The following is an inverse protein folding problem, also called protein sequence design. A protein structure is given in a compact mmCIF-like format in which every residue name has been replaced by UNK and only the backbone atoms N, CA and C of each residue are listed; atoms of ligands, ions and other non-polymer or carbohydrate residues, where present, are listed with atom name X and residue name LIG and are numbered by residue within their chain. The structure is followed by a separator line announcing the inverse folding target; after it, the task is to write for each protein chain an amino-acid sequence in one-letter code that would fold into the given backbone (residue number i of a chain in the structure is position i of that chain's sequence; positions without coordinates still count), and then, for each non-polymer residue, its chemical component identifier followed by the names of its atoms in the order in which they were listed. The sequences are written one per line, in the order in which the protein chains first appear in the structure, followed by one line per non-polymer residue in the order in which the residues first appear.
data_IF_371317385262
#
_entry.id   IF_371317385262
#
_cell.length_a   1.000
_cell.length_b   1.000
_cell.length_c   1.000
_cell.angle_alpha   90.00
_cell.angle_beta   90.00
_cell.angle_gamma   90.00
#
_symmetry.space_group_name_H-M   'P 1'
#
loop_
_entity.id
_entity.type
_entity.pdbx_description
1 polymer ?
#
# COMPACT_ATOMS: atom_id res chain seq x y z
N UNK A 1 -35.45 16.00 18.26
CA UNK A 1 -35.07 15.77 19.57
C UNK A 1 -34.23 14.52 19.35
N UNK A 2 -34.74 13.51 18.75
CA UNK A 2 -34.38 11.99 18.51
C UNK A 2 -33.12 11.54 17.89
N UNK A 3 -32.19 12.84 16.37
CA UNK A 3 -31.34 12.76 15.79
C UNK A 3 -30.39 13.42 16.97
N UNK A 4 -30.54 14.12 18.13
CA UNK A 4 -29.56 14.73 18.93
C UNK A 4 -29.02 13.79 20.19
N UNK A 5 -30.18 13.17 20.70
CA UNK A 5 -29.87 11.88 21.63
C UNK A 5 -29.14 10.55 20.92
N UNK A 6 -29.57 10.15 19.76
CA UNK A 6 -28.94 8.89 19.29
C UNK A 6 -27.26 9.31 18.92
N UNK A 7 -26.79 10.38 18.38
CA UNK A 7 -25.93 11.40 17.90
C UNK A 7 -24.78 11.03 19.10
N UNK A 8 -25.03 11.48 20.68
CA UNK A 8 -25.04 11.25 22.01
C UNK A 8 -24.65 9.76 22.33
N UNK A 9 -25.68 9.48 22.39
CA UNK A 9 -25.46 8.05 23.21
C UNK A 9 -23.94 6.99 21.75
N UNK A 10 -23.86 7.61 20.93
CA UNK A 10 -22.98 7.07 19.53
C UNK A 10 -21.50 7.57 20.21
N UNK A 11 -21.61 8.54 20.83
CA UNK A 11 -20.04 9.49 20.99
C UNK A 11 -19.67 8.95 22.42
N UNK A 12 -20.93 9.08 23.40
CA UNK A 12 -20.83 8.52 24.92
C UNK A 12 -20.10 6.93 24.28
N UNK A 13 -20.68 5.79 23.86
CA UNK A 13 -20.34 4.69 23.73
C UNK A 13 -19.15 4.27 23.16
N UNK A 14 -18.50 5.75 21.88
CA UNK A 14 -17.11 5.27 21.34
C UNK A 14 -16.48 5.81 22.27
N UNK A 15 -16.54 6.79 23.63
CA UNK A 15 -15.48 6.76 24.20
C UNK A 15 -15.23 6.13 25.42
N UNK A 16 -16.47 5.73 25.79
CA UNK A 16 -15.82 4.34 26.84
C UNK A 16 -15.46 3.04 26.15
N UNK A 17 -15.41 2.72 25.16
CA UNK A 17 -14.80 1.90 24.15
C UNK A 17 -13.37 2.59 23.95
N UNK A 18 -13.18 3.60 23.89
CA UNK A 18 -11.29 3.64 23.75
C UNK A 18 -11.08 3.74 25.27
N UNK A 19 -11.73 4.12 26.25
CA UNK A 19 -11.44 4.08 27.66
C UNK A 19 -11.00 2.49 28.07
N UNK A 20 -11.47 1.89 27.93
CA UNK A 20 -11.53 0.93 28.04
C UNK A 20 -10.82 -0.06 27.82
N UNK A 21 -10.71 0.39 26.21
CA UNK A 21 -8.76 -0.26 25.41
C UNK A 21 -7.41 0.33 25.93
N UNK A 22 -7.86 1.63 26.08
CA UNK A 22 -6.44 1.72 26.76
C UNK A 22 -6.24 1.50 28.45
N UNK A 23 -7.12 1.47 29.04
CA UNK A 23 -6.86 0.47 30.18
C UNK A 23 -6.23 -0.61 29.78
N UNK A 24 -6.75 -1.47 28.89
CA UNK A 24 -6.30 -3.17 28.49
C UNK A 24 -5.20 -2.94 28.02
N UNK A 25 -4.84 -1.55 27.05
CA UNK A 25 -2.83 -1.47 26.58
C UNK A 25 -2.28 -1.42 27.40
N UNK A 26 -2.90 -0.64 28.46
CA UNK A 26 -2.09 0.29 30.04
C UNK A 26 -1.51 -0.98 30.56
N UNK A 27 -2.35 -2.08 31.25
CA UNK A 27 -2.35 -3.54 31.81
C UNK A 27 -1.75 -4.35 31.53
N UNK A 28 -1.39 -4.28 30.28
CA UNK A 28 -0.88 -5.36 29.19
C UNK A 28 0.78 -4.71 29.07
N UNK A 29 1.31 -3.55 29.25
CA UNK A 29 2.18 -2.84 29.54
C UNK A 29 2.75 -3.29 30.85
N UNK A 30 1.87 -2.56 31.93
CA UNK A 30 2.31 -3.10 33.23
C UNK A 30 2.29 -4.40 33.97
N UNK A 31 2.34 -5.61 32.97
CA UNK A 31 1.60 -6.75 33.88
C UNK A 31 1.13 -6.62 34.85
N UNK A 32 -0.27 -5.24 34.46
CA UNK A 32 -1.13 -6.00 36.00
C UNK A 32 -0.95 -4.87 37.28
N UNK A 33 0.45 -4.39 36.90
CA UNK A 33 0.40 -3.32 38.09
C UNK A 33 0.11 -1.88 37.54
N UNK A 34 -0.59 -0.84 38.98
CA UNK A 34 -0.92 0.49 38.24
C UNK A 34 0.27 1.36 38.08
N UNK A 35 1.62 1.06 37.42
CA UNK A 35 2.59 1.84 37.55
C UNK A 35 3.33 0.77 36.12
N UNK A 36 3.54 1.39 34.93
CA UNK A 36 4.75 1.08 34.03
C UNK A 36 6.26 1.31 34.43
N UNK A 37 6.70 0.30 34.37
CA UNK A 37 8.26 0.43 34.66
C UNK A 37 9.38 0.40 33.55
N UNK A 38 10.14 1.34 33.33
CA UNK A 38 11.35 0.44 32.34
C UNK A 38 11.59 -0.27 31.66
N UNK A 39 11.88 -1.19 33.46
CA UNK A 39 12.42 -2.52 32.74
C UNK A 39 11.17 -3.54 32.33
N UNK A 40 10.34 -3.66 32.85
CA UNK A 40 9.30 -4.38 32.40
C UNK A 40 8.75 -3.83 30.88
N UNK A 41 8.81 -2.41 30.45
CA UNK A 41 8.87 -2.33 29.19
C UNK A 41 10.09 -2.67 27.80
N UNK A 42 11.20 -2.79 28.32
CA UNK A 42 12.12 -3.27 27.69
C UNK A 42 12.11 -4.64 27.34
N UNK A 43 11.69 -5.29 28.53
CA UNK A 43 11.80 -7.04 28.54
C UNK A 43 10.58 -7.49 27.11
N UNK A 44 8.96 -7.04 27.17
CA UNK A 44 8.31 -6.53 26.77
C UNK A 44 8.55 -6.15 24.99
N UNK A 45 8.78 -5.58 24.46
CA UNK A 45 8.97 -4.45 23.11
C UNK A 45 10.41 -4.68 22.46
N UNK A 46 11.16 -5.21 23.23
CA UNK A 46 12.68 -5.15 22.72
C UNK A 46 13.50 -4.07 23.60
N UNK A 47 14.50 -4.57 23.96
CA UNK A 47 15.26 -3.54 24.70
C UNK A 47 15.66 -2.48 23.89
N UNK A 48 16.09 -2.34 22.42
CA UNK A 48 16.01 -1.06 21.97
C UNK A 48 14.64 -0.40 21.57
N UNK A 49 13.85 -0.75 21.60
CA UNK A 49 12.34 0.08 21.38
C UNK A 49 11.40 0.06 22.70
N UNK A 50 12.39 -0.26 23.63
CA UNK A 50 11.30 -0.25 25.03
C UNK A 50 11.64 1.13 25.62
N UNK A 51 12.91 1.97 25.24
CA UNK A 51 13.27 2.99 26.18
C UNK A 51 13.01 3.97 25.42
N UNK A 52 12.99 4.25 23.77
CA UNK A 52 12.00 5.45 22.96
C UNK A 52 10.99 5.63 23.44
N UNK A 53 9.92 4.47 23.78
CA UNK A 53 9.05 4.20 23.74
C UNK A 53 8.55 4.66 25.25
N UNK A 54 9.46 4.09 26.10
CA UNK A 54 8.88 4.47 28.21
C UNK A 54 9.66 6.00 27.96
N UNK A 55 10.44 6.43 27.22
CA UNK A 55 10.98 8.46 27.60
C UNK A 55 9.72 8.67 27.01
N UNK A 56 9.20 8.57 25.74
CA UNK A 56 7.84 9.05 25.04
C UNK A 56 6.73 9.51 26.24
N UNK A 57 6.39 7.85 26.82
CA UNK A 57 5.41 8.16 27.62
C UNK A 57 5.70 8.86 29.00
N UNK A 58 7.05 8.85 29.54
CA UNK A 58 7.57 9.92 30.85
C UNK A 58 7.93 11.27 30.44
N UNK A 59 7.49 11.48 29.46
CA UNK A 59 8.49 12.96 29.17
C UNK A 59 9.68 13.10 29.32
N UNK A 60 10.33 11.80 29.05
CA UNK A 60 11.63 12.15 30.37
C UNK A 60 12.02 12.21 32.00
N UNK A 61 11.10 12.35 32.58
CA UNK A 61 10.87 13.52 33.61
C UNK A 61 10.20 12.22 34.84
N UNK A 62 9.81 11.60 34.53
CA UNK A 62 9.10 10.41 35.69
C UNK A 62 9.52 8.82 35.19
N UNK A 63 10.32 8.68 36.58
CA UNK A 63 10.02 6.94 37.15
C UNK A 63 9.51 6.10 36.98
N UNK A 64 8.52 6.29 36.71
CA UNK A 64 7.10 5.44 36.33
C UNK A 64 6.03 6.30 35.46
N UNK A 65 5.47 5.55 34.91
CA UNK A 65 4.38 5.97 34.01
C UNK A 65 3.07 5.27 34.73
N UNK A 66 2.28 6.13 35.68
CA UNK A 66 0.99 5.72 35.69
C UNK A 66 -0.02 5.61 34.27
N UNK A 67 -1.02 5.42 34.73
CA UNK A 67 -2.28 5.25 34.21
C UNK A 67 -2.91 6.52 33.28
N UNK A 68 -2.73 7.85 34.20
CA UNK A 68 -2.93 8.94 33.48
C UNK A 68 -1.80 9.17 32.86
N UNK A 69 -0.81 9.35 32.51
CA UNK A 69 0.38 9.56 31.83
C UNK A 69 0.40 8.92 30.75
N UNK A 70 -0.23 7.59 30.72
CA UNK A 70 -0.67 6.60 29.54
C UNK A 70 -1.37 7.26 29.39
N UNK A 71 -2.51 7.33 29.76
CA UNK A 71 -3.53 7.88 28.47
C UNK A 71 -4.06 9.14 27.71
N UNK A 72 -2.72 10.05 28.31
CA UNK A 72 -2.68 11.33 27.36
C UNK A 72 -1.44 10.79 25.95
N UNK A 73 -0.56 10.29 25.86
CA UNK A 73 -0.16 9.76 24.75
C UNK A 73 -0.03 8.24 24.35
N UNK A 74 -1.00 7.35 25.25
CA UNK A 74 -0.48 5.98 24.61
C UNK A 74 -1.33 6.08 23.08
N UNK A 75 -2.15 6.86 22.95
CA UNK A 75 -3.16 6.64 22.10
C UNK A 75 -2.28 7.20 20.49
N UNK A 76 -1.71 7.81 20.47
CA UNK A 76 -0.64 8.25 18.65
C UNK A 76 -0.02 6.75 18.66
N UNK A 77 0.49 5.62 19.67
CA UNK A 77 1.03 4.39 19.50
C UNK A 77 -0.05 3.34 19.19
N UNK A 78 -1.45 3.57 19.18
CA UNK A 78 -2.29 2.96 18.50
C UNK A 78 -3.08 2.99 17.43
N UNK A 79 -2.42 4.37 16.94
CA UNK A 79 -3.08 5.01 15.95
C UNK A 79 -2.99 4.19 14.61
N UNK A 80 -3.43 4.54 13.36
CA UNK A 80 -3.35 3.97 12.06
C UNK A 80 -2.17 4.45 11.52
N UNK A 81 -1.47 5.85 11.80
CA UNK A 81 -0.08 6.56 11.14
C UNK A 81 0.81 5.43 12.43
N UNK A 82 2.28 5.65 11.21
CA UNK A 82 3.42 5.49 11.73
C UNK A 82 3.81 6.46 11.72
N UNK A 83 3.77 7.44 11.63
CA UNK A 83 4.66 9.03 11.68
C UNK A 83 5.00 9.14 12.70
N UNK A 84 4.31 8.67 14.24
CA UNK A 84 4.71 8.91 15.63
C UNK A 84 6.13 8.41 15.56
N UNK A 85 6.48 7.49 15.37
CA UNK A 85 8.01 6.21 15.41
C UNK A 85 9.12 7.16 15.09
N UNK A 86 8.72 8.43 13.79
CA UNK A 86 9.82 9.12 13.34
C UNK A 86 10.25 10.24 14.80
N UNK A 87 8.88 10.47 15.50
CA UNK A 87 8.94 11.80 16.11
C UNK A 87 9.58 11.32 17.62
N UNK A 88 9.06 9.75 17.91
CA UNK A 88 10.10 9.13 19.39
C UNK A 88 11.48 8.88 19.51
N UNK A 89 11.65 8.07 17.68
CA UNK A 89 12.87 7.61 17.59
C UNK A 89 13.54 8.41 16.60
N UNK A 90 14.68 9.50 17.51
CA UNK A 90 15.76 9.72 16.69
C UNK A 90 16.92 9.61 16.97
N UNK A 91 17.93 9.81 16.19
CA UNK A 91 17.82 9.99 14.89
C UNK A 91 17.67 8.75 13.84
N UNK A 92 16.88 9.43 12.96
CA UNK A 92 16.21 8.14 11.53
C UNK A 92 17.38 7.01 11.82
N UNK A 93 17.95 7.03 11.67
CA UNK A 93 19.24 5.54 11.14
C UNK A 93 19.43 4.75 12.81
N UNK A 94 19.16 5.00 13.67
CA UNK A 94 18.17 4.48 14.99
C UNK A 94 17.09 4.01 14.55
N UNK A 95 16.34 4.82 14.21
CA UNK A 95 14.96 4.25 14.04
C UNK A 95 14.92 3.28 13.29
N UNK A 96 15.80 3.05 11.70
CA UNK A 96 15.78 2.26 10.83
C UNK A 96 16.32 1.10 11.50
N UNK A 97 17.25 1.15 12.21
CA UNK A 97 17.65 -0.42 13.18
C UNK A 97 16.75 -0.95 14.06
N UNK A 98 16.17 -0.29 14.83
CA UNK A 98 15.10 -0.49 15.36
C UNK A 98 13.84 -1.36 14.32
N UNK A 99 13.81 -0.94 13.21
CA UNK A 99 12.86 -1.14 12.28
C UNK A 99 13.35 -2.63 11.96
N UNK A 100 14.26 -2.80 11.37
CA UNK A 100 15.30 -4.54 11.37
C UNK A 100 15.14 -5.06 12.54
N UNK A 101 15.28 -4.79 13.79
CA UNK A 101 15.53 -5.71 14.93
C UNK A 101 13.70 -5.94 15.23
N UNK A 102 12.35 -5.17 14.95
CA UNK A 102 11.73 -5.66 14.93
C UNK A 102 10.88 -6.60 14.20
N UNK A 103 11.58 -6.54 13.17
CA UNK A 103 11.23 -7.66 12.23
C UNK A 103 12.00 -8.71 12.17
N UNK A 104 12.97 -9.04 12.54
CA UNK A 104 13.76 -10.29 13.12
C UNK A 104 14.60 -10.16 11.68
N UNK A 105 14.86 -8.74 11.39
CA UNK A 105 16.06 -8.60 9.84
C UNK A 105 17.30 -8.44 10.43
N UNK A 106 18.38 -9.62 9.95
CA UNK A 106 19.76 -9.01 10.38
C UNK A 106 20.72 -8.28 9.25
N UNK A 107 20.65 -7.29 9.37
CA UNK A 107 21.66 -6.60 8.58
C UNK A 107 22.85 -7.27 8.17
N UNK A 108 23.48 -7.23 7.03
CA UNK A 108 24.90 -8.23 6.47
C UNK A 108 26.09 -6.65 5.95
N UNK A 109 27.52 -7.23 6.44
CA UNK A 109 28.35 -6.06 5.98
C UNK A 109 27.73 -5.77 4.09
N UNK A 110 26.99 -6.64 3.21
CA UNK A 110 26.66 -6.09 2.07
C UNK A 110 25.68 -4.76 2.13
N UNK A 111 24.90 -5.01 3.03
CA UNK A 111 23.99 -4.06 2.96
C UNK A 111 24.30 -2.52 3.26
N UNK A 112 25.37 -2.43 3.93
CA UNK A 112 25.83 -0.96 4.18
C UNK A 112 26.02 0.13 3.63
N UNK A 113 26.07 -0.08 2.13
CA UNK A 113 26.08 0.87 0.94
C UNK A 113 24.55 1.14 0.71
N UNK A 114 24.14 0.30 0.38
CA UNK A 114 22.47 0.26 0.18
C UNK A 114 21.60 0.68 1.36
N UNK A 115 22.16 0.61 2.77
CA UNK A 115 21.05 1.23 3.60
C UNK A 115 21.65 2.35 3.74
N UNK A 116 22.86 2.93 3.71
CA UNK A 116 22.89 4.36 3.24
C UNK A 116 22.73 5.23 2.44
N UNK A 117 22.61 4.80 1.48
CA UNK A 117 22.11 5.10 0.10
C UNK A 117 20.62 5.68 0.09
N UNK A 118 19.84 4.56 0.42
CA UNK A 118 18.32 4.64 1.53
C UNK A 118 18.23 5.43 2.39
N UNK A 119 18.59 5.68 3.56
CA UNK A 119 19.14 6.90 4.35
C UNK A 119 19.04 8.06 4.08
N UNK A 120 19.88 8.32 2.96
CA UNK A 120 20.01 9.49 1.86
C UNK A 120 18.62 9.84 1.36
N UNK A 121 18.41 8.97 0.24
CA UNK A 121 16.90 9.20 -0.09
C UNK A 121 15.94 9.40 0.74
N UNK A 122 15.96 8.64 1.95
CA UNK A 122 14.97 9.31 2.72
C UNK A 122 14.90 10.54 3.88
N UNK A 123 16.04 11.25 3.25
CA UNK A 123 16.54 12.22 3.79
C UNK A 123 16.95 13.27 2.68
N UNK A 124 16.22 13.19 1.59
CA UNK A 124 16.61 13.99 0.03
C UNK A 124 15.86 15.61 0.56
N UNK A 125 14.69 15.07 1.25
CA UNK A 125 13.57 16.66 1.37
C UNK A 125 14.01 17.48 2.76
N UNK A 126 14.80 16.85 3.67
CA UNK A 126 15.07 17.16 5.38
C UNK A 126 15.38 16.05 5.86
N UNK A 127 16.09 16.31 6.91
CA UNK A 127 16.23 15.34 8.12
C UNK A 127 15.52 15.53 9.50
N UNK A 128 14.42 16.91 9.29
CA UNK A 128 12.93 16.94 10.44
C UNK A 128 12.50 15.37 10.06
N UNK A 129 11.78 15.62 10.80
CA UNK A 129 10.34 14.93 11.24
C UNK A 129 9.31 14.82 10.03
N UNK A 130 8.90 16.15 9.53
CA UNK A 130 7.73 16.37 8.86
C UNK A 130 8.42 16.09 7.67
N UNK A 131 9.15 16.57 6.87
CA UNK A 131 10.30 15.84 5.99
C UNK A 131 10.35 14.54 5.88
N UNK A 132 10.82 13.36 6.68
CA UNK A 132 11.13 12.47 6.62
C UNK A 132 9.90 11.51 6.26
N UNK A 133 8.54 12.06 7.18
CA UNK A 133 7.46 11.39 7.42
C UNK A 133 7.00 11.50 6.04
N UNK A 134 6.72 12.84 5.14
CA UNK A 134 6.72 12.71 3.76
C UNK A 134 6.77 12.21 2.81
N UNK A 135 8.32 11.84 3.56
CA UNK A 135 9.47 10.85 2.26
C UNK A 135 8.65 9.51 2.31
N UNK A 136 8.68 9.16 3.63
CA UNK A 136 8.01 7.54 4.12
C UNK A 136 6.91 7.83 3.24
N UNK A 137 5.82 8.39 3.66
CA UNK A 137 4.62 8.22 3.14
C UNK A 137 4.20 8.00 1.56
N UNK A 138 5.26 8.64 0.39
CA UNK A 138 5.18 9.19 -0.72
C UNK A 138 6.31 7.31 -0.94
N UNK A 139 7.14 6.78 -0.47
CA UNK A 139 8.35 5.97 -0.93
C UNK A 139 7.76 4.29 -0.42
N UNK A 140 7.83 4.74 0.68
CA UNK A 140 8.38 3.39 1.71
C UNK A 140 6.57 3.77 2.73
N UNK A 141 5.93 3.58 2.32
CA UNK A 141 4.72 3.87 3.80
C UNK A 141 4.69 2.70 4.41
N UNK A 142 5.16 1.65 4.04
CA UNK A 142 5.27 0.29 5.45
C UNK A 142 6.29 0.00 6.12
N UNK A 143 7.28 1.18 6.20
CA UNK A 143 8.59 1.08 6.67
C UNK A 143 8.31 0.78 8.11
N UNK A 144 7.36 0.70 9.05
CA UNK A 144 7.70 1.05 10.22
C UNK A 144 5.96 0.19 10.63
N UNK A 145 5.77 -0.53 10.06
CA UNK A 145 5.03 -1.45 10.32
C UNK A 145 5.37 -2.38 10.83
N UNK A 146 6.38 -2.94 11.36
CA UNK A 146 6.97 -4.03 12.38
C UNK A 146 7.15 -3.28 13.48
N UNK A 147 7.32 -2.22 13.88
CA UNK A 147 7.27 -1.24 15.27
C UNK A 147 6.25 -1.51 15.75
N UNK A 148 4.61 -1.02 15.04
CA UNK A 148 3.54 -1.07 15.03
C UNK A 148 2.88 -2.42 15.40
N UNK A 149 3.37 -3.48 14.81
CA UNK A 149 2.82 -4.91 15.34
C UNK A 149 3.46 -5.18 16.23
N UNK A 150 4.70 -4.82 16.78
CA UNK A 150 5.51 -4.94 17.85
C UNK A 150 4.70 -4.76 18.86
N UNK A 151 4.36 -3.34 18.69
CA UNK A 151 3.61 -3.06 19.63
C UNK A 151 2.36 -3.31 19.85
N UNK A 152 1.55 -3.75 18.75
CA UNK A 152 0.16 -4.22 18.50
C UNK A 152 0.09 -5.74 19.02
N UNK A 153 1.26 -6.79 19.48
CA UNK A 153 1.03 -7.56 19.69
C UNK A 153 1.25 -7.41 20.98
N UNK A 154 1.68 -6.72 21.87
CA UNK A 154 1.55 -6.80 23.62
C UNK A 154 0.34 -6.09 24.04
N UNK A 155 -0.43 -5.11 23.23
CA UNK A 155 -1.55 -4.49 23.18
C UNK A 155 -2.48 -5.14 23.19
N UNK A 156 -2.73 -6.35 22.17
CA UNK A 156 -3.96 -6.98 21.88
C UNK A 156 -3.55 -8.84 22.29
N UNK A 157 -2.55 -8.74 23.09
CA UNK A 157 -2.09 -9.82 23.60
C UNK A 157 -1.73 -11.17 22.36
N UNK A 158 -1.42 -11.07 21.47
CA UNK A 158 -1.31 -11.58 20.11
C UNK A 158 -0.06 -11.95 20.14
N UNK A 159 0.25 -13.38 19.31
CA UNK A 159 1.52 -14.11 19.12
C UNK A 159 2.23 -12.76 17.82
N UNK A 160 3.44 -12.68 18.23
CA UNK A 160 4.28 -11.89 17.45
C UNK A 160 4.35 -13.02 15.94
N UNK A 161 4.00 -12.17 14.92
CA UNK A 161 4.27 -12.78 13.39
C UNK A 161 5.32 -13.06 12.95
N UNK A 162 6.54 -13.70 12.82
CA UNK A 162 7.68 -13.41 11.76
C UNK A 162 7.35 -13.46 10.52
N UNK A 163 7.66 -12.40 9.89
CA UNK A 163 7.92 -12.42 7.99
C UNK A 163 8.96 -13.32 7.99
N UNK A 164 9.04 -13.64 6.86
CA UNK A 164 9.69 -14.65 5.89
C UNK A 164 10.60 -13.65 5.21
N UNK A 165 11.36 -12.97 4.70
CA UNK A 165 12.34 -12.06 3.97
C UNK A 165 13.16 -12.95 3.45
N UNK A 166 13.48 -14.23 3.10
CA UNK A 166 14.05 -14.88 2.34
C UNK A 166 14.19 -14.43 1.23
N UNK A 167 15.00 -14.62 0.13
CA UNK A 167 15.48 -14.21 -1.32
C UNK A 167 16.42 -14.71 -1.50
N UNK A 168 16.28 -14.99 -3.05
CA UNK A 168 17.83 -15.84 -3.38
C UNK A 168 18.79 -14.53 -4.39
N UNK A 169 17.87 -13.32 -4.66
CA UNK A 169 18.38 -12.68 -5.21
C UNK A 169 18.05 -11.17 -4.19
N UNK A 170 17.41 -10.40 -3.34
CA UNK A 170 18.05 -9.53 -2.33
C UNK A 170 18.34 -10.56 -0.90
N UNK A 171 19.23 -9.41 -0.31
CA UNK A 171 19.13 -9.53 1.14
C UNK A 171 17.97 -9.18 2.04
N UNK A 172 17.92 -9.59 2.88
CA UNK A 172 16.58 -9.95 3.81
C UNK A 172 16.50 -8.18 4.20
N UNK A 173 17.61 -7.25 4.27
CA UNK A 173 17.16 -5.60 4.52
C UNK A 173 16.36 -5.52 3.40
N UNK A 174 17.35 -5.60 1.83
CA UNK A 174 16.81 -4.93 0.89
C UNK A 174 15.50 -5.97 0.68
N UNK A 175 14.59 -6.87 0.79
CA UNK A 175 13.67 -7.60 0.92
C UNK A 175 12.53 -7.26 2.07
N UNK A 176 13.31 -6.54 3.33
CA UNK A 176 12.04 -5.59 4.38
C UNK A 176 11.76 -4.26 3.57
N UNK A 177 12.70 -3.67 2.95
CA UNK A 177 12.21 -2.13 2.25
C UNK A 177 11.51 -2.47 1.24
N UNK A 178 11.47 -3.18 0.53
CA UNK A 178 10.81 -3.87 -0.62
C UNK A 178 9.19 -4.35 -0.38
N UNK A 179 9.16 -4.70 1.12
CA UNK A 179 7.99 -4.91 1.70
C UNK A 179 7.39 -3.72 2.15
N UNK A 180 8.20 -2.71 2.49
CA UNK A 180 7.54 -1.41 2.94
C UNK A 180 7.25 -0.47 1.71
N UNK A 181 7.56 -1.03 0.77
CA UNK A 181 7.35 0.00 -0.40
C UNK A 181 5.82 -0.24 -0.98
N UNK A 182 5.65 -1.65 -0.58
CA UNK A 182 4.00 -2.02 -1.68
C UNK A 182 2.68 -1.56 -0.93
N UNK A 183 1.60 -1.45 -0.98
CA UNK A 183 0.51 -1.61 -0.89
C UNK A 183 -0.24 -2.55 -0.08
N UNK A 184 -0.03 -2.56 1.33
CA UNK A 184 -0.78 -3.80 1.62
C UNK A 184 -2.05 -3.92 1.59
N UNK A 185 -2.96 -3.63 1.10
CA UNK A 185 -4.01 -3.84 0.91
C UNK A 185 -4.24 -4.44 -0.68
N UNK A 186 -3.07 -4.88 -1.28
CA UNK A 186 -2.92 -5.20 -2.82
C UNK A 186 -1.76 -6.94 -2.29
N UNK A 187 -0.38 -6.44 -1.72
CA UNK A 187 0.02 -7.40 -1.89
C UNK A 187 0.01 -8.03 -0.83
N UNK A 188 -0.60 -7.85 0.20
CA UNK A 188 -0.61 -8.93 1.59
C UNK A 188 -1.72 -9.10 2.23
N UNK A 189 -2.88 -8.54 1.14
CA UNK A 189 -4.03 -9.04 1.43
C UNK A 189 -4.02 -11.03 1.43
N UNK A 190 -4.49 -11.27 2.57
CA UNK A 190 -4.88 -12.97 3.01
C UNK A 190 -5.98 -13.40 2.06
N UNK A 191 -6.27 -14.35 1.53
CA UNK A 191 -7.53 -15.26 1.06
C UNK A 191 -8.11 -15.94 3.02
N UNK A 192 -9.03 -15.64 2.94
CA UNK A 192 -10.10 -15.76 3.82
C UNK A 192 -10.29 -17.38 4.33
N UNK A 193 -9.15 -18.12 3.51
CA UNK A 193 -9.41 -19.64 3.06
C UNK A 193 -8.59 -20.25 4.30
N UNK A 194 -7.66 -19.35 4.55
CA UNK A 194 -6.54 -20.80 5.77
C UNK A 194 -6.62 -19.95 7.31
N UNK A 195 -7.15 -20.91 7.51
CA UNK A 195 -7.53 -20.78 9.39
C UNK A 195 -6.19 -19.99 9.87
N UNK A 196 -7.22 -19.59 10.86
CA UNK A 196 -6.26 -18.78 12.39
C UNK A 196 -5.45 -19.72 12.69
N UNK A 197 -3.44 -19.26 12.51
CA UNK A 197 -2.93 -20.11 13.12
C UNK A 197 -1.65 -20.23 12.12
N UNK A 198 -1.58 -20.25 10.91
CA UNK A 198 -0.72 -20.56 10.24
C UNK A 198 0.64 -19.06 10.05
N UNK A 199 1.81 -19.37 10.13
CA UNK A 199 2.63 -18.39 10.17
C UNK A 199 2.75 -17.83 9.01
N UNK A 200 3.49 -16.38 9.08
CA UNK A 200 4.31 -15.96 8.21
C UNK A 200 4.93 -15.92 6.79
N UNK A 201 4.14 -16.67 6.02
CA UNK A 201 4.11 -16.69 4.06
C UNK A 201 3.28 -15.67 3.72
N UNK A 202 3.01 -14.35 3.45
CA UNK A 202 2.03 -13.86 2.85
C UNK A 202 1.73 -14.06 1.39
N UNK A 203 3.26 -14.50 0.94
CA UNK A 203 3.77 -14.62 -0.61
C UNK A 203 4.26 -15.33 -0.94
N UNK A 204 3.72 -16.35 -1.92
CA UNK A 204 4.42 -17.98 -2.68
C UNK A 204 4.87 -17.47 -3.93
N UNK A 205 6.17 -18.31 -3.18
CA UNK A 205 7.28 -18.41 -4.44
C UNK A 205 6.76 -18.95 -5.75
N UNK A 206 6.80 -18.54 -6.74
CA UNK A 206 5.92 -18.82 -7.83
C UNK A 206 7.02 -19.95 -8.87
N UNK A 207 8.40 -18.66 -8.92
CA UNK A 207 9.72 -18.89 -9.80
C UNK A 207 10.65 -18.67 -9.70
N UNK A 208 12.14 -19.12 -9.65
CA UNK A 208 13.41 -18.35 -9.10
C UNK A 208 14.38 -19.59 -9.90
N UNK A 209 15.16 -18.39 -10.67
CA UNK A 209 16.01 -18.86 -11.64
C UNK A 209 17.36 -18.16 -10.84
N UNK A 210 18.65 -19.20 -11.10
CA UNK A 210 19.66 -18.20 -10.30
C UNK A 210 20.62 -18.86 -11.83
N UNK A 211 20.47 -19.74 -12.54
CA UNK A 211 21.43 -19.74 -13.98
C UNK A 211 20.58 -19.12 -14.75
N UNK A 212 21.28 -18.44 -15.56
CA UNK A 212 20.87 -17.53 -16.85
C UNK A 212 20.50 -18.22 -18.02
N UNK A 213 20.85 -20.01 -18.25
CA UNK A 213 20.42 -20.62 -18.97
C UNK A 213 19.22 -21.10 -18.72
N UNK A 214 18.45 -21.22 -17.27
CA UNK A 214 17.11 -21.54 -16.79
C UNK A 214 16.15 -20.47 -17.20
N UNK A 215 16.64 -18.94 -17.61
CA UNK A 215 15.70 -18.02 -17.91
C UNK A 215 15.17 -17.72 -18.97
N UNK A 216 14.31 -17.89 -19.44
CA UNK A 216 13.90 -18.01 -20.69
C UNK A 216 12.49 -17.74 -20.72
N UNK A 217 12.02 -16.75 -22.07
CA UNK A 217 10.34 -16.21 -21.77
C UNK A 217 9.37 -17.52 -21.69
N UNK A 218 9.46 -18.64 -22.10
CA UNK A 218 8.78 -20.07 -22.42
C UNK A 218 8.88 -20.31 -20.91
N UNK A 219 9.72 -20.06 -19.92
CA UNK A 219 9.98 -20.49 -18.65
C UNK A 219 8.77 -19.57 -17.71
N UNK A 220 9.80 -18.34 -17.75
CA UNK A 220 8.46 -17.13 -17.39
C UNK A 220 7.26 -17.09 -17.43
N UNK A 221 6.63 -17.18 -18.71
CA UNK A 221 5.11 -17.38 -19.54
C UNK A 221 4.51 -18.71 -18.76
N UNK A 222 5.12 -19.99 -18.32
CA UNK A 222 4.29 -21.30 -17.93
C UNK A 222 4.50 -20.76 -16.89
N UNK A 223 5.68 -20.36 -15.98
CA UNK A 223 5.28 -20.18 -14.48
C UNK A 223 4.68 -18.97 -13.68
N UNK A 224 4.22 -18.08 -14.80
CA UNK A 224 3.76 -16.69 -14.05
C UNK A 224 2.43 -16.73 -15.01
N UNK A 225 2.25 -16.57 -15.89
CA UNK A 225 1.09 -16.25 -16.58
C UNK A 225 -0.03 -17.02 -15.93
N UNK A 226 -0.22 -18.25 -15.37
CA UNK A 226 -1.42 -19.02 -14.97
C UNK A 226 -1.43 -18.19 -13.33
N UNK A 227 -1.00 -17.29 -12.83
CA UNK A 227 -1.18 -16.90 -11.60
C UNK A 227 -2.02 -15.38 -11.72
N UNK A 228 -3.15 -15.55 -11.11
CA UNK A 228 -3.81 -14.39 -11.78
C UNK A 228 -4.63 -13.70 -10.74
N UNK A 229 -3.48 -13.53 -9.60
CA UNK A 229 -3.26 -12.25 -8.62
C UNK A 229 -1.84 -11.61 -8.74
N UNK A 230 -1.76 -9.84 -7.52
CA UNK A 230 -0.69 -9.31 -7.72
C UNK A 230 0.48 -10.40 -7.77
N UNK A 231 1.83 -9.81 -8.37
CA UNK A 231 3.12 -10.79 -8.29
C UNK A 231 4.02 -9.36 -7.90
N UNK A 232 5.37 -9.90 -7.53
CA UNK A 232 6.04 -8.92 -7.55
C UNK A 232 7.34 -9.81 -8.25
N UNK A 233 7.85 -9.46 -8.91
CA UNK A 233 9.14 -9.57 -9.92
C UNK A 233 10.27 -8.91 -10.05
N UNK A 234 10.93 -10.28 -8.90
CA UNK A 234 12.68 -9.14 -8.59
C UNK A 234 13.56 -9.72 -9.61
N UNK A 235 14.26 -9.10 -10.59
CA UNK A 235 15.30 -8.85 -11.53
C UNK A 235 16.71 -8.68 -11.75
N UNK A 236 17.48 -9.66 -11.01
CA UNK A 236 19.10 -9.54 -11.55
C UNK A 236 19.90 -9.21 -12.72
N UNK A 237 20.31 -8.31 -13.29
CA UNK A 237 20.70 -7.92 -14.18
C UNK A 237 22.13 -8.43 -14.81
N UNK A 238 22.94 -8.73 -15.91
CA UNK A 238 24.30 -8.85 -16.16
C UNK A 238 25.04 -7.98 -15.33
N UNK A 239 24.69 -6.66 -15.63
CA UNK A 239 25.11 -5.46 -14.61
C UNK A 239 25.29 -5.02 -13.39
N UNK A 240 24.66 -6.35 -12.66
CA UNK A 240 24.80 -6.47 -11.26
C UNK A 240 23.61 -5.13 -10.34
N UNK A 241 22.46 -4.52 -11.34
CA UNK A 241 21.83 -3.94 -11.11
C UNK A 241 20.64 -4.96 -10.49
N UNK A 242 19.85 -4.03 -9.97
CA UNK A 242 18.32 -5.46 -9.25
C UNK A 242 17.13 -4.03 -9.19
N UNK A 243 16.26 -4.66 -10.20
CA UNK A 243 14.94 -4.21 -9.84
C UNK A 243 13.85 -5.04 -9.45
N UNK A 244 13.22 -4.62 -9.14
CA UNK A 244 11.54 -5.18 -8.97
C UNK A 244 10.44 -4.41 -9.60
N UNK A 245 9.44 -5.13 -10.09
CA UNK A 245 8.61 -5.22 -10.93
C UNK A 245 6.92 -5.66 -9.84
N UNK A 246 6.64 -4.87 -9.34
CA UNK A 246 4.98 -5.29 -8.59
C UNK A 246 3.93 -4.90 -9.42
N UNK A 247 3.49 -6.07 -9.83
CA UNK A 247 2.18 -5.71 -10.86
C UNK A 247 1.20 -6.57 -10.61
N UNK A 248 0.09 -5.48 -9.96
CA UNK A 248 -1.28 -5.61 -9.29
C UNK A 248 -2.23 -6.51 -10.38
N UNK A 249 -1.84 -7.02 -11.86
CA UNK A 249 -2.59 -7.44 -12.56
C UNK A 249 -2.12 -8.45 -12.96
N UNK A 250 -2.40 -9.50 -13.79
CA UNK A 250 -2.13 -11.04 -14.66
C UNK A 250 -1.16 -10.81 -15.46
N UNK A 251 -0.35 -11.59 -15.81
CA UNK A 251 0.85 -11.69 -16.80
C UNK A 251 0.04 -11.71 -17.63
N UNK A 252 0.58 -11.66 -18.93
CA UNK A 252 -0.39 -11.68 -20.43
C UNK A 252 0.67 -10.69 -21.42
N UNK A 253 0.96 -11.66 -22.82
CA UNK A 253 1.33 -11.14 -24.20
C UNK A 253 0.19 -10.15 -24.66
N UNK A 254 0.69 -8.75 -24.12
CA UNK A 254 -0.31 -7.68 -24.73
C UNK A 254 0.28 -7.11 -26.04
N UNK A 255 0.04 -6.22 -27.12
CA UNK A 255 0.20 -5.08 -27.49
C UNK A 255 0.73 -3.72 -26.70
N UNK A 256 -0.81 -3.73 -26.01
CA UNK A 256 -0.62 -2.66 -25.11
C UNK A 256 0.21 -3.00 -23.35
N UNK A 257 0.10 -1.67 -22.59
CA UNK A 257 0.28 -2.09 -21.80
C UNK A 257 -0.34 -2.67 -20.82
N UNK A 258 0.30 -3.36 -19.48
CA UNK A 258 -0.56 -4.54 -18.89
C UNK A 258 -0.75 -4.50 -17.22
N UNK A 259 -0.08 -3.26 -16.53
CA UNK A 259 -0.25 -2.62 -15.27
C UNK A 259 -1.58 -2.14 -14.65
N UNK A 260 -1.86 -2.26 -13.64
CA UNK A 260 -3.38 -1.44 -12.91
C UNK A 260 -2.60 -0.51 -12.28
N UNK A 261 -3.60 0.49 -11.45
CA UNK A 261 -2.89 1.47 -10.47
C UNK A 261 -2.19 1.57 -9.47
N UNK A 262 -2.49 -0.18 -8.95
CA UNK A 262 -1.17 -0.13 -7.89
C UNK A 262 0.05 -0.78 -8.31
N UNK A 263 0.91 -0.78 -9.71
CA UNK A 263 1.65 -1.69 -10.60
C UNK A 263 2.76 -0.59 -10.04
N UNK A 264 3.85 -1.13 -9.94
CA UNK A 264 5.08 -0.03 -9.10
C UNK A 264 6.32 -0.49 -9.93
N UNK A 265 7.12 0.43 -10.33
CA UNK A 265 8.79 -0.18 -10.44
C UNK A 265 9.45 0.36 -9.96
N UNK A 266 10.73 -0.41 -8.78
CA UNK A 266 11.19 -0.50 -7.94
C UNK A 266 12.83 -0.63 -8.51
N UNK A 267 13.99 0.23 -8.52
CA UNK A 267 15.01 0.53 -8.63
C UNK A 267 15.62 -0.18 -7.00
N UNK A 268 16.47 -0.61 -6.82
CA UNK A 268 16.90 -1.24 -5.75
C UNK A 268 18.07 -1.22 -5.29
N UNK A 269 19.14 -1.58 -6.56
CA UNK A 269 20.32 -1.08 -6.73
C UNK A 269 20.87 -0.93 -8.24
N UNK A 270 21.96 0.21 -8.33
CA UNK A 270 22.46 0.95 -7.44
C UNK A 270 21.92 1.83 -6.68
N UNK A 271 20.42 2.68 -7.04
CA UNK A 271 19.77 3.82 -6.35
C UNK A 271 18.42 3.23 -6.21
N UNK A 272 18.17 3.22 -4.86
CA UNK A 272 16.70 2.87 -4.54
C UNK A 272 16.04 4.23 -4.54
N UNK A 273 15.06 3.96 -5.93
CA UNK A 273 13.63 4.96 -6.38
C UNK A 273 12.61 4.42 -6.81
N UNK A 274 11.36 4.40 -6.46
CA UNK A 274 9.90 3.72 -7.34
C UNK A 274 9.41 4.64 -8.13
N UNK A 275 8.69 4.02 -9.05
CA UNK A 275 8.03 4.53 -10.01
C UNK A 275 6.41 4.00 -10.28
N UNK A 276 5.76 5.09 -9.52
CA UNK A 276 3.98 4.31 -10.08
C UNK A 276 3.69 4.19 -11.21
N UNK A 277 2.91 3.44 -11.93
CA UNK A 277 2.04 3.63 -12.80
C UNK A 277 1.62 2.39 -13.64
N UNK A 278 0.55 1.96 -13.61
CA UNK A 278 -0.15 0.90 -14.42
C UNK A 278 0.51 1.06 -15.88
N UNK A 279 0.68 2.28 -16.06
CA UNK A 279 0.41 2.55 -17.86
C UNK A 279 1.89 2.99 -17.94
N UNK A 280 2.92 1.61 -17.25
CA UNK A 280 4.33 1.61 -17.47
C UNK A 280 4.70 0.45 -17.77
N UNK A 281 3.72 -0.40 -17.29
CA UNK A 281 4.24 -1.61 -17.53
C UNK A 281 3.66 -2.22 -18.88
N UNK A 282 4.41 -3.29 -19.99
CA UNK A 282 4.76 -3.52 -20.78
C UNK A 282 5.17 -4.90 -21.03
N UNK A 283 4.12 -6.09 -21.44
CA UNK A 283 5.31 -7.66 -21.47
C UNK A 283 4.86 -7.92 -22.61
N UNK A 284 5.40 -8.50 -23.22
CA UNK A 284 5.14 -9.24 -24.75
C UNK A 284 6.40 -10.29 -25.60
N UNK A 285 5.95 -11.40 -25.38
CA UNK A 285 7.06 -12.19 -25.82
C UNK A 285 6.59 -13.36 -26.94
N UNK A 286 5.54 -12.82 -27.63
CA UNK A 286 4.66 -13.71 -28.36
C UNK A 286 4.65 -13.13 -29.99
N UNK A 287 4.13 -11.43 -29.84
CA UNK A 287 3.98 -10.90 -31.58
C UNK A 287 5.66 -9.88 -31.77
N UNK A 288 5.94 -10.58 -32.67
CA UNK A 288 6.90 -10.13 -33.83
C UNK A 288 6.74 -8.21 -34.20
N UNK A 289 5.54 -8.23 -33.90
CA UNK A 289 5.04 -6.90 -34.57
C UNK A 289 5.15 -5.40 -33.95
N UNK A 290 5.86 -5.95 -32.42
CA UNK A 290 6.14 -4.88 -31.43
C UNK A 290 7.52 -4.59 -30.52
N UNK A 291 7.62 -3.95 -29.47
CA UNK A 291 8.73 -4.33 -28.74
C UNK A 291 8.39 -5.59 -27.96
N UNK A 292 9.70 -6.81 -27.81
CA UNK A 292 9.74 -7.95 -27.59
C UNK A 292 10.13 -7.55 -26.07
N UNK A 293 10.04 -8.49 -24.82
CA UNK A 293 10.36 -8.64 -23.51
C UNK A 293 9.35 -7.65 -22.15
N UNK A 294 10.29 -7.55 -21.33
CA UNK A 294 9.25 -6.71 -20.13
C UNK A 294 10.10 -5.20 -20.65
N UNK A 295 9.23 -4.48 -20.48
CA UNK A 295 9.58 -3.04 -20.21
C UNK A 295 8.64 -2.09 -19.23
N UNK A 296 9.49 -1.28 -18.67
CA UNK A 296 8.75 -0.16 -17.94
C UNK A 296 8.99 1.11 -18.46
N UNK A 297 8.46 2.12 -19.11
CA UNK A 297 8.46 3.02 -19.54
C UNK A 297 9.80 3.22 -20.14
N UNK A 298 10.72 4.22 -20.52
CA UNK A 298 11.71 4.29 -20.63
C UNK A 298 13.39 4.09 -19.37
N UNK A 299 12.39 3.49 -18.53
CA UNK A 299 13.43 3.36 -17.13
C UNK A 299 14.04 2.06 -17.29
N UNK A 300 13.33 0.53 -18.36
CA UNK A 300 14.05 -0.59 -17.80
C UNK A 300 13.20 -1.36 -18.98
N UNK A 301 14.11 -2.31 -19.24
CA UNK A 301 13.46 -3.47 -20.46
C UNK A 301 14.94 -4.48 -20.42
N UNK A 302 13.97 -5.54 -19.95
CA UNK A 302 14.25 -6.86 -20.65
C UNK A 302 14.14 -7.05 -21.71
N UNK A 303 15.45 -7.99 -22.65
CA UNK A 303 15.01 -8.32 -23.59
C UNK A 303 14.45 -9.63 -23.77
N UNK A 304 13.83 -9.65 -25.29
CA UNK A 304 12.48 -10.77 -26.12
C UNK A 304 12.87 -11.98 -24.85
N UNK A 305 14.71 -12.20 -25.16
CA UNK A 305 15.26 -13.51 -25.14
C UNK A 305 15.99 -14.04 -23.49
N UNK A 306 15.24 -12.44 -22.71
CA UNK A 306 15.79 -12.26 -21.16
C UNK A 306 17.31 -12.29 -21.05
N UNK A 307 18.36 -12.41 -22.38
CA UNK A 307 19.66 -12.44 -21.82
C UNK A 307 20.48 -11.32 -21.13
N UNK A 308 20.11 -10.66 -20.73
CA UNK A 308 19.87 -8.93 -19.64
C UNK A 308 19.87 -9.35 -18.36
N UNK A 309 19.23 -10.77 -18.11
CA UNK A 309 18.74 -11.10 -17.00
C UNK A 309 19.85 -11.82 -16.49
N UNK A 310 20.09 -12.20 -14.75
CA UNK A 310 21.37 -12.68 -14.08
C UNK A 310 20.67 -13.93 -13.82
N UNK A 311 20.07 -13.25 -12.67
CA UNK A 311 19.01 -13.42 -12.02
C UNK A 311 17.95 -13.35 -11.98
N UNK A 312 16.75 -14.11 -11.70
CA UNK A 312 14.87 -13.67 -11.31
C UNK A 312 14.08 -14.78 -10.32
N UNK A 313 13.49 -13.87 -9.70
CA UNK A 313 12.79 -14.27 -8.36
C UNK A 313 11.13 -13.35 -8.84
N UNK A 314 10.09 -14.57 -8.77
CA UNK A 314 9.18 -14.19 -9.01
C UNK A 314 7.66 -14.63 -8.07
N UNK A 315 7.03 -14.00 -7.00
CA UNK A 315 6.39 -13.91 -5.93
C UNK A 315 4.64 -13.75 -6.08
N UNK A 316 4.01 -14.54 -5.93
CA UNK A 316 2.73 -14.49 -6.00
C UNK A 316 2.04 -13.62 -4.92
N UNK A 317 1.45 -12.70 -4.70
CA UNK A 317 1.08 -11.66 -3.94
C UNK A 317 -0.39 -11.76 -3.55
N UNK A 318 -0.66 -11.62 -2.07
CA UNK A 318 -2.43 -11.02 -2.41
C UNK A 318 -2.98 -12.38 -2.26
N UNK A 319 -4.54 -11.91 -2.81
CA UNK A 319 -5.50 -12.97 -3.28
C UNK A 319 -5.54 -12.88 -4.90
N UNK A 320 -5.73 -14.18 -5.58
CA UNK A 320 -6.12 -14.31 -6.74
C UNK A 320 -6.85 -13.31 -7.37
N UNK A 321 -7.28 -12.95 -8.51
CA UNK A 321 -8.35 -11.94 -8.70
C UNK A 321 -9.56 -12.44 -9.32
N UNK A 322 -10.02 -14.07 -8.74
CA UNK A 322 -10.90 -14.71 -8.98
C UNK A 322 -12.24 -14.08 -7.79
N UNK A 323 -11.74 -13.00 -6.51
CA UNK A 323 -12.21 -12.48 -5.90
C UNK A 323 -12.44 -10.96 -6.31
N UNK A 324 -14.03 -10.65 -6.22
CA UNK A 324 -14.82 -9.60 -6.96
C UNK A 324 -14.14 -8.35 -6.28
N UNK A 325 -14.19 -7.23 -8.01
CA UNK A 325 -13.56 -6.09 -7.70
C UNK A 325 -13.90 -5.42 -6.77
N UNK A 326 -15.55 -5.56 -6.30
CA UNK A 326 -16.29 -4.90 -5.15
C UNK A 326 -15.90 -5.10 -3.63
N UNK A 327 -15.22 -6.38 -3.90
CA UNK A 327 -14.65 -6.86 -1.98
C UNK A 327 -13.07 -5.99 -1.87
N UNK A 328 -12.30 -5.68 -3.33
CA UNK A 328 -11.25 -4.90 -2.56
C UNK A 328 -11.48 -3.87 -2.62
N UNK A 329 -12.55 -3.06 -3.33
CA UNK A 329 -13.14 -1.59 -3.12
C UNK A 329 -13.50 -1.38 -1.75
N UNK A 330 -14.25 -2.69 -1.17
CA UNK A 330 -14.13 -2.48 0.47
C UNK A 330 -13.75 -3.17 1.19
N UNK A 331 -12.37 -3.81 0.74
CA UNK A 331 -11.47 -3.41 1.91
C UNK A 331 -10.23 -2.14 2.08
N UNK A 332 -10.34 -1.40 0.81
CA UNK A 332 -9.93 -0.05 0.89
C UNK A 332 -10.74 0.67 1.40
N UNK A 333 -11.93 0.82 1.30
CA UNK A 333 -12.58 1.94 2.25
C UNK A 333 -12.58 1.25 4.08
N UNK A 334 -12.50 0.26 4.07
CA UNK A 334 -12.24 -0.14 5.14
C UNK A 334 -10.87 0.02 6.07
N UNK A 335 -9.54 0.00 5.07
CA UNK A 335 -8.24 0.86 5.46
C UNK A 335 -8.15 1.97 5.85
N UNK A 336 -9.18 2.90 4.62
CA UNK A 336 -8.78 4.36 4.35
C UNK A 336 -9.64 5.04 5.20
N UNK A 337 -10.20 4.29 6.50
CA UNK A 337 -10.91 4.98 7.76
C UNK A 337 -11.97 5.97 7.02
N UNK A 338 -12.90 5.82 5.77
CA UNK A 338 -13.90 7.12 5.32
C UNK A 338 -15.00 7.43 5.98
N UNK A 339 -14.91 8.21 7.03
CA UNK A 339 -16.06 9.43 7.64
C UNK A 339 -16.81 9.26 6.55
N UNK A 340 -18.08 8.25 6.36
CA UNK A 340 -19.17 8.95 5.72
C UNK A 340 -20.34 9.84 6.80
N UNK A 341 -19.52 11.13 6.46
CA UNK A 341 -20.37 12.40 6.56
C UNK A 341 -21.56 11.92 6.22
N UNK A 342 -23.21 11.75 6.53
CA UNK A 342 -24.27 11.66 6.19
C UNK A 342 -24.43 12.95 5.80
N UNK A 343 -24.53 12.93 4.17
CA UNK A 343 -25.41 14.09 3.47
C UNK A 343 -27.06 13.47 3.94
N UNK A 344 -27.78 14.55 4.17
CA UNK A 344 -29.05 14.63 4.59
C UNK A 344 -30.18 13.85 3.39
N UNK A 345 -30.28 12.73 3.44
CA UNK A 345 -31.58 12.50 2.61
C UNK A 345 -32.81 13.15 2.76
N UNK A 346 -33.03 14.23 1.54
CA UNK A 346 -34.35 15.19 1.29
C UNK A 346 -35.31 13.98 1.32
N UNK A 347 -36.57 13.92 1.81
CA UNK A 347 -37.57 12.99 2.34
C UNK A 347 -38.62 13.45 0.83
N UNK A 348 -38.41 12.36 -0.42
CA UNK A 348 -39.37 11.99 -1.49
C UNK A 348 -40.41 12.09 -0.71
N UNK A 349 -40.95 13.17 -0.94
CA UNK A 349 -43.01 13.30 -0.47
C UNK A 349 -43.49 12.46 -1.97
N UNK A 350 -44.52 11.73 -1.46
CA UNK A 350 -45.19 10.66 -1.97
C UNK A 350 -46.63 11.86 -2.53
N UNK A 351 -46.44 11.92 -3.99
CA UNK A 351 -47.82 12.45 -4.73
C UNK A 351 -47.70 12.28 -5.94
N UNK A 352 -48.79 10.97 -6.14
CA UNK A 352 -49.05 10.52 -7.50
C UNK A 352 -49.61 11.60 -8.37
N UNK A 353 -48.91 11.64 -9.56
CA UNK A 353 -49.72 12.02 -10.79
C UNK A 353 -49.15 11.14 -12.19
N UNK A 354 -50.21 10.17 -12.85
CA UNK A 354 -50.50 9.99 -13.68
C UNK A 354 -50.54 10.83 -15.38
N UNK A 355 -49.29 10.66 -15.66
CA UNK A 355 -49.38 11.34 -16.97
C UNK A 355 -48.03 11.13 -18.05
N UNK A 356 -48.19 9.36 -18.88
CA UNK A 356 -47.51 9.24 -19.51
C UNK A 356 -48.06 10.61 -20.94
N UNK A 357 -46.62 11.30 -21.59
CA UNK A 357 -46.69 11.32 -22.67
C UNK A 357 -45.50 10.89 -23.43
N UNK A 358 -45.62 10.30 -24.41
CA UNK A 358 -45.23 10.50 -25.90
C UNK A 358 -44.27 10.91 -26.39
N UNK A 359 -43.02 10.87 -27.24
CA UNK A 359 -42.24 11.06 -28.09
C UNK A 359 -40.77 11.55 -27.18
N UNK A 360 -39.47 11.35 -28.16
CA UNK A 360 -38.55 11.19 -28.06
C UNK A 360 -37.98 12.74 -27.14
N UNK A 361 -37.48 12.83 -26.53
CA UNK A 361 -35.56 13.79 -26.14
C UNK A 361 -35.27 13.40 -25.18
N UNK A 362 -34.13 12.57 -24.58
CA UNK A 362 -33.39 11.65 -23.63
C UNK A 362 -33.25 13.17 -22.51
N UNK A 363 -33.84 13.35 -21.23
CA UNK A 363 -33.37 14.63 -20.35
C UNK A 363 -32.13 14.29 -19.87
N UNK A 364 -31.31 14.47 -20.56
CA UNK A 364 -29.68 14.59 -19.49
C UNK A 364 -29.22 15.25 -18.66
N UNK A 365 -30.14 14.30 -17.47
CA UNK A 365 -29.44 15.36 -16.25
C UNK A 365 -28.04 16.25 -16.06
N UNK A 366 -26.77 15.44 -16.88
CA UNK A 366 -25.53 15.97 -16.72
C UNK A 366 -25.46 17.09 -17.46
N UNK A 367 -26.17 17.27 -18.69
CA UNK A 367 -26.40 18.76 -19.69
C UNK A 367 -26.88 19.73 -18.66
N UNK A 368 -27.75 19.81 -17.77
CA UNK A 368 -28.18 20.71 -17.06
C UNK A 368 -27.48 21.15 -15.55
N UNK A 369 -26.86 20.06 -15.50
CA UNK A 369 -25.19 19.99 -14.14
C UNK A 369 -24.19 21.57 -14.62
N UNK A 370 -23.99 20.82 -16.12
CA UNK A 370 -22.79 21.60 -16.68
C UNK A 370 -22.69 22.62 -17.25
N UNK A 371 -24.21 23.05 -17.70
CA UNK A 371 -25.06 24.38 -17.92
C UNK A 371 -24.99 25.58 -16.17
N UNK A 372 -25.53 24.88 -15.99
CA UNK A 372 -25.49 25.67 -14.28
C UNK A 372 -23.96 25.74 -13.61
N UNK A 373 -23.24 24.79 -14.12
CA UNK A 373 -21.63 25.11 -13.68
C UNK A 373 -20.86 26.30 -14.68
N UNK A 374 -21.77 27.00 -15.88
CA UNK A 374 -21.42 27.67 -16.77
C UNK A 374 -20.54 27.61 -17.97
N UNK A 375 -21.43 26.42 -18.47
CA UNK A 375 -20.22 26.03 -19.88
C UNK A 375 -21.93 25.86 -20.85
N UNK A 376 -21.27 27.17 -21.94
CA UNK A 376 -22.39 26.90 -22.77
C UNK A 376 -22.36 26.03 -24.09
N UNK A 377 -23.54 25.33 -24.49
CA UNK A 377 -22.97 24.36 -25.37
C UNK A 377 -24.05 25.11 -27.00
N UNK A 378 -22.69 25.68 -28.13
CA UNK A 378 -23.71 26.39 -29.14
C UNK A 378 -24.10 25.03 -29.96
N UNK A 379 -25.87 25.43 -30.15
CA UNK A 379 -26.45 24.55 -31.08
C UNK A 379 -26.41 25.02 -32.75
N UNK A 380 -25.66 24.48 -33.26
CA UNK A 380 -25.44 25.14 -34.59
C UNK A 380 -24.67 23.62 -35.23
N UNK A 381 -24.91 22.46 -35.73
CA UNK A 381 -24.43 21.39 -36.87
C UNK A 381 -25.56 20.65 -37.36
N UNK A 382 -26.73 21.13 -37.63
CA UNK A 382 -27.60 20.78 -38.63
C UNK A 382 -27.67 21.22 -39.63
N UNK A 383 -26.92 20.78 -40.70
CA UNK A 383 -26.64 21.04 -42.16
C UNK A 383 -26.48 19.81 -42.90
N UNK A 384 -27.18 19.74 -43.29
CA UNK A 384 -26.79 18.87 -44.56
C UNK A 384 -26.78 19.25 -45.78
N UNK A 385 -26.88 18.28 -46.83
CA UNK A 385 -25.99 18.99 -47.72
C UNK A 385 -26.96 19.83 -48.56
N UNK A 386 -26.90 20.73 -49.04
CA UNK A 386 -27.83 21.63 -50.34
C UNK A 386 -27.00 21.27 -51.56
N UNK A 387 -27.87 20.57 -52.39
CA UNK A 387 -27.59 20.29 -54.07
C UNK A 387 -27.61 21.64 -54.60
N UNK A 388 -26.68 22.06 -56.03
CA UNK A 388 -27.02 23.26 -56.38
C UNK A 388 -28.26 22.96 -57.76
N UNK A 389 -28.95 23.76 -58.07
CA UNK A 389 -30.06 24.30 -58.68
C UNK A 389 -29.26 24.16 -60.37
N UNK A 390 -29.47 23.24 -60.98
CA UNK A 390 -29.53 22.58 -62.94
C UNK A 390 -29.56 24.05 -63.25
N UNK A 391 -28.82 24.16 -64.13
CA UNK A 391 -29.28 25.81 -65.07
C UNK A 391 -29.16 25.02 -66.50
N UNK A 392 -29.97 24.71 -67.35
CA UNK A 392 -30.09 24.98 -68.80
C UNK A 392 -31.07 25.85 -69.30
N UNK A 393 -31.11 26.30 -70.09
CA UNK A 393 -31.78 26.90 -71.80
C UNK A 393 -32.91 27.80 -71.16
N UNK A 394 -32.02 29.02 -71.75
CA UNK A 394 -32.81 30.63 -72.44
C UNK A 394 -32.43 31.57 -72.21
#
# INVERSE_FOLDING_TARGET
MGNVLERHHKYQRNDELQESMRKKCFWSLSNGEDIIKLHTLKEKLNFELGEPIYNYLSDNESVQVNLEEFCKKGLPLLGNSTDIYIKIIQPFEKLLEICFDCANVKTTDKDAEFIKAFIKNMKSDGDDVESIARRKNLVCPGLFFSIQSRIFDIFYDRKHIDYDFSSNVLTPAQMYILYGMLPVTIYFCRSKTKPDGFSGKEWDLLWTANNPKEITPDIFQKQVFNFEGPTVTIIKTKDDEIFAIANDQKWINSRNKIGGNYSSFIKILPEIRRFDGGDMLYCNFAYDSNIEGIMWGAEFLVQNDMRNVKNIEVWGCGIPMKFDQRELDELQRQSMGEKKSEEPRVPRTKGEFNAKPSGGDEWDVDKQLLEMAGFEFDRHRRAGPIRPPDADDD
#
